data_IF_327580393408
#
_entry.id   IF_327580393408
#
_cell.length_a   1.000
_cell.length_b   1.000
_cell.length_c   1.000
_cell.angle_alpha   90.00
_cell.angle_beta   90.00
_cell.angle_gamma   90.00
#
_symmetry.space_group_name_H-M   'P 1'
#
loop_
_entity.id
_entity.type
_entity.pdbx_description
1 polymer ?
#
# COMPACT_ATOMS: atom_id res chain seq x y z
N UNK A 1 -47.44 -10.10 -28.02
CA UNK A 1 -45.83 -9.52 -28.27
C UNK A 1 -45.73 -9.12 -26.94
N UNK A 2 -44.63 -10.00 -26.78
CA UNK A 2 -44.04 -10.36 -25.36
C UNK A 2 -42.87 -9.25 -25.58
N UNK A 3 -42.71 -8.18 -24.23
CA UNK A 3 -42.20 -7.24 -24.32
C UNK A 3 -40.76 -7.71 -23.42
N UNK A 4 -39.44 -7.84 -23.89
CA UNK A 4 -38.56 -7.93 -23.08
C UNK A 4 -37.70 -6.70 -22.03
N UNK A 5 -38.37 -7.28 -20.21
CA UNK A 5 -37.60 -6.15 -19.56
C UNK A 5 -36.55 -6.37 -19.78
N UNK A 6 -35.63 -5.40 -19.94
CA UNK A 6 -34.00 -5.61 -19.72
C UNK A 6 -34.04 -5.05 -17.99
N UNK A 7 -33.85 -5.86 -17.61
CA UNK A 7 -32.50 -5.96 -16.18
C UNK A 7 -31.54 -5.31 -16.21
N UNK A 8 -31.61 -3.75 -15.96
CA UNK A 8 -30.46 -3.12 -15.36
C UNK A 8 -30.28 -3.64 -14.35
N UNK A 9 -28.79 -4.25 -14.43
CA UNK A 9 -27.87 -4.58 -13.30
C UNK A 9 -27.13 -3.91 -13.04
N UNK A 10 -27.11 -2.58 -11.43
CA UNK A 10 -26.42 -1.66 -10.67
C UNK A 10 -25.03 -2.77 -10.70
N UNK A 11 -24.39 -2.95 -11.04
CA UNK A 11 -23.22 -3.46 -10.13
C UNK A 11 -22.87 -2.37 -9.35
N UNK A 12 -22.89 -2.61 -8.12
CA UNK A 12 -22.29 -1.94 -6.90
C UNK A 12 -20.79 -1.41 -6.91
N UNK A 13 -20.48 -0.24 -7.76
CA UNK A 13 -19.00 -0.45 -7.58
C UNK A 13 -18.51 -0.48 -5.95
N UNK A 14 -18.03 -1.38 -5.65
CA UNK A 14 -17.07 -1.48 -4.39
C UNK A 14 -16.06 -0.74 -4.59
N UNK A 15 -16.04 0.71 -3.94
CA UNK A 15 -14.94 1.44 -3.41
C UNK A 15 -14.56 1.22 -2.20
N UNK A 16 -12.95 0.72 -2.40
CA UNK A 16 -12.30 0.62 -1.40
C UNK A 16 -11.70 1.39 -1.15
N UNK A 17 -11.03 1.58 0.44
CA UNK A 17 -10.51 2.40 0.89
C UNK A 17 -9.99 1.79 2.06
N UNK A 18 -8.56 1.46 2.09
CA UNK A 18 -7.68 1.19 2.89
C UNK A 18 -6.19 1.24 2.76
N UNK A 19 -5.53 2.33 4.02
CA UNK A 19 -4.09 2.70 4.17
C UNK A 19 -3.70 1.98 5.53
N UNK A 20 -1.84 2.02 5.51
CA UNK A 20 -1.20 1.56 6.59
C UNK A 20 -1.43 3.03 7.74
N UNK A 21 -2.03 3.23 8.63
CA UNK A 21 -2.03 4.22 9.08
C UNK A 21 -0.94 3.95 9.87
N UNK A 22 -0.08 5.30 11.09
CA UNK A 22 0.87 5.37 11.53
C UNK A 22 1.33 6.76 11.71
N UNK A 23 1.75 7.01 13.06
CA UNK A 23 2.15 8.85 12.86
C UNK A 23 3.08 9.53 12.34
N UNK A 24 4.27 8.23 11.70
CA UNK A 24 5.12 8.83 10.53
C UNK A 24 4.48 9.32 9.51
N UNK A 25 2.90 8.50 9.01
CA UNK A 25 2.47 9.11 8.14
C UNK A 25 2.11 10.65 7.63
N UNK A 26 2.13 10.59 6.20
CA UNK A 26 1.98 12.72 5.72
C UNK A 26 0.26 12.14 5.77
N UNK A 27 -0.83 13.15 6.03
CA UNK A 27 -2.18 13.63 5.70
C UNK A 27 -2.68 12.61 7.26
N UNK A 28 -1.98 12.41 8.35
CA UNK A 28 -2.74 11.82 9.13
C UNK A 28 -4.31 12.33 9.60
N UNK A 29 -4.31 13.62 10.08
CA UNK A 29 -5.75 14.44 10.09
C UNK A 29 -5.99 14.66 9.13
N UNK A 30 -6.16 14.33 7.58
CA UNK A 30 -6.33 15.08 6.48
C UNK A 30 -5.19 16.11 5.82
N UNK A 31 -5.83 16.42 4.61
CA UNK A 31 -5.22 17.65 3.96
C UNK A 31 -5.08 19.04 4.51
N UNK A 32 -5.58 19.36 5.71
CA UNK A 32 -5.52 20.55 5.87
C UNK A 32 -5.00 20.56 7.42
N UNK A 33 -3.41 20.89 7.11
CA UNK A 33 -2.66 20.89 8.52
C UNK A 33 -2.52 21.68 9.57
N UNK A 34 -3.87 22.42 9.30
CA UNK A 34 -5.02 23.13 10.59
C UNK A 34 -5.65 22.56 11.17
N UNK A 35 -5.69 21.72 11.33
CA UNK A 35 -7.35 20.64 11.80
C UNK A 35 -6.79 19.53 11.34
N UNK A 36 -7.15 18.87 12.85
CA UNK A 36 -6.67 17.05 13.24
C UNK A 36 -7.78 15.80 12.91
N UNK A 37 -8.24 15.93 11.96
CA UNK A 37 -9.45 14.86 11.80
C UNK A 37 -9.24 13.71 12.31
N UNK A 38 -9.43 13.16 13.35
CA UNK A 38 -9.86 12.09 14.25
C UNK A 38 -10.40 11.05 13.26
N UNK A 39 -11.43 11.93 12.43
CA UNK A 39 -12.45 10.71 11.74
C UNK A 39 -12.11 10.32 10.31
N UNK A 40 -11.04 10.79 9.95
CA UNK A 40 -10.41 11.12 7.85
C UNK A 40 -10.22 9.83 7.76
N UNK A 41 -10.75 9.97 6.46
CA UNK A 41 -10.90 8.77 5.52
C UNK A 41 -9.99 9.25 4.23
N UNK A 42 -9.47 10.31 4.13
CA UNK A 42 -8.94 11.18 3.01
C UNK A 42 -7.62 10.27 2.38
N UNK A 43 -6.95 10.19 2.86
CA UNK A 43 -5.39 8.87 2.62
C UNK A 43 -6.23 7.61 2.45
N UNK A 44 -7.23 6.61 2.11
CA UNK A 44 -7.77 5.71 2.33
C UNK A 44 -8.03 5.69 0.54
N UNK A 45 -8.64 6.63 -0.39
CA UNK A 45 -9.11 6.95 -1.80
C UNK A 45 -8.09 6.28 -2.57
N UNK A 46 -8.69 5.12 -3.43
CA UNK A 46 -7.74 4.99 -4.61
C UNK A 46 -7.13 5.92 -5.62
N UNK A 47 -6.60 5.04 -5.94
CA UNK A 47 -5.61 6.02 -7.81
C UNK A 47 -5.80 5.45 -8.41
N UNK A 48 -6.74 6.52 -9.13
CA UNK A 48 -7.29 5.93 -10.99
C UNK A 48 -7.35 6.85 -11.77
N UNK A 49 -6.66 6.95 -13.06
CA UNK A 49 -6.71 7.52 -14.12
C UNK A 49 -6.59 9.09 -13.90
N UNK A 50 -5.12 9.18 -13.27
CA UNK A 50 -4.72 10.24 -12.74
C UNK A 50 -3.63 10.48 -13.25
N UNK A 51 -2.79 12.19 -13.67
CA UNK A 51 -1.56 12.12 -14.10
C UNK A 51 -0.55 12.20 -13.10
N UNK A 52 0.43 11.74 -13.43
CA UNK A 52 1.60 11.56 -12.38
C UNK A 52 1.86 12.11 -11.59
N UNK A 53 1.93 14.00 -11.69
CA UNK A 53 1.80 14.88 -10.69
C UNK A 53 0.75 14.96 -9.94
N UNK A 54 -0.79 14.25 -10.26
CA UNK A 54 -1.61 14.36 -9.03
C UNK A 54 -1.35 13.13 -8.25
N UNK A 55 -1.47 11.98 -8.58
CA UNK A 55 -1.12 10.75 -7.99
C UNK A 55 0.30 10.40 -7.29
N UNK A 56 1.06 10.94 -7.50
CA UNK A 56 1.99 10.96 -6.77
C UNK A 56 1.84 11.28 -5.25
N UNK A 57 2.50 10.46 -4.60
CA UNK A 57 1.93 10.76 -2.87
C UNK A 57 0.52 11.60 -2.25
N UNK A 58 -0.18 11.15 -3.50
CA UNK A 58 -1.52 11.69 -3.46
C UNK A 58 -1.74 13.81 -3.12
N UNK A 59 -1.18 14.13 -4.09
CA UNK A 59 -0.82 15.18 -4.39
C UNK A 59 -2.46 15.57 -5.23
N UNK A 60 -3.48 15.01 -5.58
CA UNK A 60 -4.70 15.24 -6.32
C UNK A 60 -5.62 15.48 -4.95
N UNK A 61 -5.32 15.63 -3.49
CA UNK A 61 -6.21 15.65 -2.58
C UNK A 61 -5.05 16.37 -1.27
N UNK A 62 -3.94 16.98 -1.94
CA UNK A 62 -2.92 17.34 -0.62
C UNK A 62 -2.54 17.10 0.22
N UNK A 63 -1.93 15.47 0.40
CA UNK A 63 -1.70 14.89 1.40
C UNK A 63 -0.47 14.82 1.64
N UNK A 64 0.53 15.39 0.04
CA UNK A 64 1.90 15.23 0.32
C UNK A 64 2.69 16.59 0.83
N UNK A 65 1.77 17.49 1.10
CA UNK A 65 1.48 18.87 1.57
C UNK A 65 1.82 19.01 2.66
N UNK A 66 1.06 17.50 3.44
CA UNK A 66 0.60 17.49 5.41
C UNK A 66 1.81 16.55 5.92
N UNK A 67 3.26 16.92 5.98
CA UNK A 67 3.64 16.24 6.62
C UNK A 67 3.31 15.44 7.87
N UNK A 68 3.86 14.21 8.50
CA UNK A 68 3.61 14.22 10.00
C UNK A 68 4.23 15.04 11.23
N UNK A 69 3.43 15.04 12.20
CA UNK A 69 3.70 16.11 13.34
C UNK A 69 5.58 16.09 13.65
N UNK A 70 6.13 17.17 13.98
CA UNK A 70 7.96 16.83 14.64
C UNK A 70 7.85 16.12 15.36
N UNK A 71 8.82 14.53 15.40
CA UNK A 71 9.22 13.41 15.86
C UNK A 71 8.49 12.28 16.09
N UNK A 72 7.14 12.52 14.87
CA UNK A 72 6.84 11.58 14.64
C UNK A 72 7.30 10.68 13.09
N UNK A 73 7.66 9.82 13.28
CA UNK A 73 8.83 9.50 12.44
C UNK A 73 8.32 7.40 12.28
N UNK A 74 8.17 6.69 11.37
CA UNK A 74 8.11 5.16 11.00
C UNK A 74 9.29 4.92 11.59
N UNK A 75 9.46 4.13 12.94
CA UNK A 75 10.68 3.38 13.00
C UNK A 75 10.76 2.08 12.17
N UNK A 76 11.73 1.81 11.40
CA UNK A 76 12.39 0.77 10.98
C UNK A 76 13.74 -0.29 11.44
N UNK A 77 13.41 -0.80 12.21
CA UNK A 77 14.33 -1.49 13.04
C UNK A 77 15.22 -2.66 11.94
N UNK A 78 16.60 -2.30 11.71
CA UNK A 78 17.55 -3.06 10.62
C UNK A 78 17.27 -4.13 11.00
N UNK A 79 16.96 -5.57 10.33
CA UNK A 79 16.62 -6.73 10.53
C UNK A 79 15.56 -7.22 11.40
N UNK A 80 14.53 -6.36 12.01
CA UNK A 80 13.52 -6.26 12.77
C UNK A 80 12.67 -6.19 11.98
N UNK A 81 11.64 -6.09 12.63
CA UNK A 81 9.89 -6.02 12.30
C UNK A 81 9.49 -4.43 12.81
N UNK A 82 8.29 -3.84 11.96
CA UNK A 82 7.22 -3.07 12.31
C UNK A 82 5.90 -2.81 11.82
N UNK A 83 4.80 -2.89 12.89
CA UNK A 83 3.75 -2.93 13.18
C UNK A 83 2.50 -1.38 12.37
N UNK A 84 2.22 -1.69 11.61
CA UNK A 84 1.09 -0.33 10.67
C UNK A 84 -0.52 -0.81 11.54
N UNK A 85 -1.38 -0.24 11.31
CA UNK A 85 -2.45 -0.22 11.29
C UNK A 85 -3.57 -0.47 9.95
N UNK A 86 -3.46 -1.46 9.19
CA UNK A 86 -4.55 -1.51 7.86
C UNK A 86 -6.00 -1.05 7.92
N UNK A 87 -6.69 -0.03 8.10
CA UNK A 87 -7.64 0.40 8.15
C UNK A 87 -8.74 1.60 7.39
N UNK A 88 -9.57 1.32 7.15
CA UNK A 88 -10.14 2.25 6.16
C UNK A 88 -11.11 4.07 6.16
N UNK A 89 -10.31 3.60 8.11
CA UNK A 89 -10.57 5.27 8.34
C UNK A 89 -9.73 5.67 9.69
N UNK A 90 -9.38 6.76 9.69
CA UNK A 90 -8.20 7.06 10.99
C UNK A 90 -9.46 6.27 12.48
N UNK A 91 -10.64 6.60 12.64
CA UNK A 91 -11.68 6.79 13.57
C UNK A 91 -11.46 4.89 14.24
N UNK A 92 -11.06 4.03 12.68
CA UNK A 92 -10.94 2.62 12.94
C UNK A 92 -9.51 2.16 13.55
N UNK A 93 -8.81 3.43 14.13
CA UNK A 93 -7.08 2.74 14.50
C UNK A 93 -7.22 3.50 16.10
N UNK A 94 -5.93 2.70 16.48
CA UNK A 94 -5.44 3.01 17.80
C UNK A 94 -5.00 4.81 18.01
N UNK A 95 -4.90 5.17 16.84
CA UNK A 95 -4.61 6.44 16.40
C UNK A 95 -5.85 7.86 17.21
N UNK A 96 -6.95 7.31 17.17
CA UNK A 96 -7.81 8.00 17.19
C UNK A 96 -9.49 7.75 18.03
N UNK A 97 -9.59 8.39 19.04
CA UNK A 97 -10.64 8.01 20.19
C UNK A 97 -10.08 6.38 21.17
N UNK A 98 -8.82 6.60 21.25
CA UNK A 98 -8.45 6.00 22.84
C UNK A 98 -8.53 4.34 21.39
N UNK A 99 -8.16 4.34 20.32
CA UNK A 99 -8.81 2.95 19.44
C UNK A 99 -10.24 2.18 19.78
N UNK A 100 -11.43 2.98 20.18
CA UNK A 100 -12.80 2.67 20.77
C UNK A 100 -13.36 2.18 19.32
N UNK A 101 -13.11 2.67 18.06
CA UNK A 101 -13.78 2.04 16.83
C UNK A 101 -13.21 0.82 16.12
N UNK A 102 -12.06 0.68 17.01
CA UNK A 102 -11.09 -0.66 16.50
C UNK A 102 -11.53 -2.02 16.46
N UNK A 103 -11.60 -2.89 15.97
CA UNK A 103 -11.52 -4.40 15.79
C UNK A 103 -10.59 -4.90 14.80
N UNK A 104 -10.74 -6.44 14.98
CA UNK A 104 -9.63 -7.03 14.66
C UNK A 104 -9.60 -6.85 12.83
N UNK A 105 -10.28 -6.12 12.01
CA UNK A 105 -10.95 -6.26 11.00
C UNK A 105 -10.60 -4.68 10.85
N UNK A 106 -9.92 -4.24 9.32
CA UNK A 106 -9.89 -2.93 8.78
C UNK A 106 -11.08 -1.98 8.72
N UNK A 107 -12.69 -2.49 8.77
CA UNK A 107 -13.33 -1.82 8.88
C UNK A 107 -13.75 -1.43 10.32
N UNK A 108 -13.34 -1.72 11.00
CA UNK A 108 -13.98 -1.63 12.42
C UNK A 108 -15.05 -2.46 12.66
N UNK A 109 -15.30 -3.52 11.95
CA UNK A 109 -16.32 -4.61 12.60
C UNK A 109 -15.72 -6.12 12.85
N UNK A 110 -16.87 -6.78 13.08
CA UNK A 110 -16.34 -7.99 13.50
C UNK A 110 -16.72 -9.30 12.01
N UNK A 111 -15.89 -9.96 11.38
CA UNK A 111 -16.16 -10.85 10.79
C UNK A 111 -15.96 -12.08 11.33
N UNK A 112 -15.75 -13.17 10.30
CA UNK A 112 -15.40 -14.32 10.87
C UNK A 112 -14.03 -14.68 10.73
N UNK A 113 -13.21 -15.58 11.13
CA UNK A 113 -12.03 -16.02 10.71
C UNK A 113 -11.79 -16.47 8.66
N UNK A 114 -12.89 -17.40 8.61
CA UNK A 114 -13.08 -17.89 7.32
C UNK A 114 -13.93 -16.93 6.25
N UNK A 115 -13.31 -15.85 6.67
CA UNK A 115 -14.25 -14.53 6.11
C UNK A 115 -13.99 -14.85 4.59
N UNK A 116 -15.55 -14.99 3.40
CA UNK A 116 -15.32 -14.96 1.95
C UNK A 116 -16.61 -14.58 1.80
N UNK A 117 -16.42 -14.12 0.05
CA UNK A 117 -17.48 -13.91 -0.42
C UNK A 117 -18.43 -14.82 -1.08
N UNK A 118 -20.01 -14.62 -1.50
CA UNK A 118 -20.66 -15.30 -1.69
C UNK A 118 -20.25 -16.59 -2.55
N UNK A 119 -20.80 -17.78 -2.90
CA UNK A 119 -21.02 -18.34 -3.81
C UNK A 119 -19.35 -19.63 -3.45
N UNK A 120 -19.37 -20.53 -4.38
CA UNK A 120 -18.55 -21.79 -4.83
C UNK A 120 -18.18 -21.57 -6.01
N UNK A 121 -16.86 -21.10 -6.44
CA UNK A 121 -15.86 -20.82 -5.99
C UNK A 121 -16.01 -19.46 -5.48
N UNK A 122 -15.25 -18.80 -4.15
CA UNK A 122 -16.52 -17.39 -3.46
C UNK A 122 -15.70 -16.27 -4.54
N UNK A 123 -17.15 -15.32 -4.64
CA UNK A 123 -16.80 -14.04 -5.34
C UNK A 123 -16.74 -12.99 -4.13
N UNK A 124 -16.23 -11.99 -4.91
CA UNK A 124 -15.89 -10.90 -4.19
C UNK A 124 -16.68 -10.37 -3.11
N UNK A 125 -15.89 -10.18 -1.79
CA UNK A 125 -16.60 -9.85 -0.70
C UNK A 125 -16.96 -8.27 -1.13
N UNK A 126 -18.24 -8.55 -0.63
CA UNK A 126 -20.05 -7.29 -1.03
C UNK A 126 -19.90 -6.38 0.22
N UNK A 127 -19.82 -7.30 1.40
CA UNK A 127 -19.94 -6.27 2.83
C UNK A 127 -19.70 -4.93 3.40
N UNK A 128 -17.69 -5.57 3.05
CA UNK A 128 -16.66 -4.78 3.35
C UNK A 128 -15.73 -4.66 1.90
N UNK A 129 -16.25 -3.89 0.82
CA UNK A 129 -16.05 -3.70 -0.47
C UNK A 129 -14.63 -3.44 -0.76
N UNK A 130 -14.09 -2.84 0.74
CA UNK A 130 -12.66 -2.43 0.45
C UNK A 130 -11.71 -3.23 0.81
N UNK A 131 -11.68 -4.83 0.89
CA UNK A 131 -10.36 -5.09 0.65
C UNK A 131 -10.32 -5.81 -0.44
N UNK A 132 -10.94 -5.50 -1.10
CA UNK A 132 -10.77 -6.04 -3.42
C UNK A 132 -10.40 -7.38 -3.30
N UNK A 133 -10.89 -8.42 -2.34
CA UNK A 133 -10.53 -9.97 -2.62
C UNK A 133 -12.03 -10.88 -2.38
N UNK A 134 -11.51 -12.05 -2.77
CA UNK A 134 -13.11 -12.63 -2.54
C UNK A 134 -12.67 -14.02 -1.20
N UNK A 135 -11.22 -13.82 -0.90
CA UNK A 135 -10.81 -14.34 0.82
C UNK A 135 -9.43 -13.99 0.89
N UNK A 136 -8.77 -14.45 2.34
CA UNK A 136 -7.48 -13.65 2.20
C UNK A 136 -6.37 -14.16 1.59
N UNK A 137 -6.52 -16.09 0.97
CA UNK A 137 -5.13 -16.28 -0.05
C UNK A 137 -5.60 -15.39 -1.60
N UNK A 138 -6.74 -14.67 -1.81
CA UNK A 138 -7.09 -13.94 -2.97
C UNK A 138 -6.26 -12.64 -2.34
N UNK A 139 -5.76 -12.01 -1.57
CA UNK A 139 -5.51 -10.60 -0.98
C UNK A 139 -3.91 -10.38 -1.76
N UNK A 140 -3.94 -9.41 -2.85
CA UNK A 140 -3.15 -9.54 -3.72
C UNK A 140 -1.73 -9.07 -2.97
N UNK A 141 -1.55 -8.18 -1.65
CA UNK A 141 -0.19 -7.89 -1.23
C UNK A 141 -0.13 -6.61 -0.76
N UNK A 142 0.26 -6.38 0.00
CA UNK A 142 1.13 -4.86 0.00
C UNK A 142 2.42 -4.83 0.44
N UNK A 143 3.29 -3.35 0.33
CA UNK A 143 4.30 -3.10 0.12
C UNK A 143 4.92 -1.70 1.02
N UNK A 144 5.70 -2.32 1.70
CA UNK A 144 6.55 -0.35 2.04
C UNK A 144 8.00 -0.38 0.75
N UNK A 145 8.03 0.76 0.32
CA UNK A 145 9.07 1.50 0.07
C UNK A 145 10.01 2.44 0.26
N UNK A 146 11.39 2.50 0.24
CA UNK A 146 12.00 3.34 1.10
C UNK A 146 12.73 4.29 -0.39
N UNK A 147 12.74 5.89 0.11
CA UNK A 147 13.97 6.70 -0.54
C UNK A 147 14.70 7.35 0.58
N UNK A 148 16.07 7.73 0.34
CA UNK A 148 16.97 7.92 1.15
C UNK A 148 17.40 8.97 1.17
N UNK A 149 15.71 9.69 1.05
CA UNK A 149 15.55 11.63 0.95
C UNK A 149 14.82 12.07 1.81
N UNK A 150 15.30 13.09 2.20
CA UNK A 150 14.53 13.42 3.43
C UNK A 150 13.58 14.14 2.75
N UNK A 151 13.57 15.09 1.61
CA UNK A 151 12.53 16.29 1.07
C UNK A 151 11.73 15.23 0.33
N UNK A 152 10.86 15.34 0.39
CA UNK A 152 9.21 14.36 -0.32
C UNK A 152 9.65 14.96 -2.41
N UNK A 153 10.04 16.30 -2.78
CA UNK A 153 9.86 16.45 -3.89
C UNK A 153 11.22 15.75 -4.50
N UNK A 154 12.38 15.44 -3.82
CA UNK A 154 13.63 15.14 -4.15
C UNK A 154 13.24 13.33 -4.62
N UNK A 155 12.01 12.63 -4.25
CA UNK A 155 11.73 11.25 -3.45
C UNK A 155 11.14 11.00 -6.00
N UNK A 156 11.96 9.94 -6.39
CA UNK A 156 11.37 9.09 -7.89
C UNK A 156 10.87 8.14 -7.66
N UNK A 157 10.58 7.59 -8.66
CA UNK A 157 10.67 6.28 -8.82
C UNK A 157 11.77 5.54 -8.77
N UNK A 158 12.44 5.72 -9.23
CA UNK A 158 14.48 4.94 -8.72
C UNK A 158 14.71 4.90 -7.76
N UNK A 159 14.47 6.09 -7.24
CA UNK A 159 15.23 6.18 -6.05
C UNK A 159 14.25 5.80 -4.52
N UNK A 160 12.96 4.97 -5.06
CA UNK A 160 11.84 4.83 -3.85
C UNK A 160 11.96 3.12 -4.22
N UNK A 161 12.68 2.52 -3.68
CA UNK A 161 13.08 1.32 -3.76
C UNK A 161 11.86 0.15 -2.97
N UNK A 162 11.24 -0.67 -2.82
CA UNK A 162 10.47 -1.76 -2.30
C UNK A 162 11.18 -2.58 -1.34
N UNK A 163 11.12 -2.30 0.18
CA UNK A 163 12.03 -3.21 0.86
C UNK A 163 11.48 -4.06 1.34
N UNK A 164 10.09 -4.31 1.33
CA UNK A 164 9.31 -5.59 2.10
C UNK A 164 7.90 -5.14 1.80
N UNK A 165 7.11 -6.43 1.75
CA UNK A 165 6.04 -6.90 1.38
C UNK A 165 5.24 -8.29 2.05
N UNK A 166 4.44 -7.41 2.52
CA UNK A 166 3.56 -8.98 2.89
C UNK A 166 2.56 -9.12 1.98
N UNK A 167 2.66 -10.27 1.65
CA UNK A 167 1.58 -11.51 0.87
C UNK A 167 -0.13 -11.67 1.59
N UNK A 168 -0.78 -11.93 0.87
CA UNK A 168 -2.25 -11.86 1.69
C UNK A 168 -2.86 -10.66 2.31
N UNK A 169 -2.49 -9.16 1.73
CA UNK A 169 -2.67 -7.96 2.49
C UNK A 169 -3.62 -7.26 1.61
N UNK A 170 -4.75 -6.31 1.79
CA UNK A 170 -4.85 -5.88 3.17
C UNK A 170 -5.85 -7.04 4.02
N UNK A 171 -6.28 -7.35 4.75
CA UNK A 171 -6.58 -8.72 5.21
C UNK A 171 -7.18 -7.94 6.68
N UNK A 172 -6.29 -8.38 7.68
CA UNK A 172 -6.34 -8.15 9.19
C UNK A 172 -6.24 -6.30 9.60
N UNK A 173 -6.43 -5.48 10.58
CA UNK A 173 -6.41 -4.19 10.50
C UNK A 173 -4.43 -4.49 11.33
N UNK A 174 -3.96 -5.02 12.21
CA UNK A 174 -3.08 -5.21 12.58
C UNK A 174 -1.93 -6.16 11.19
N UNK A 175 -0.63 -5.41 10.67
CA UNK A 175 -0.03 -6.04 9.95
C UNK A 175 1.09 -5.60 10.36
N UNK A 176 1.80 -6.59 10.37
CA UNK A 176 3.34 -6.47 10.27
C UNK A 176 4.70 -7.20 9.67
N UNK A 177 5.23 -6.02 9.23
CA UNK A 177 6.50 -5.88 8.14
C UNK A 177 7.17 -5.99 8.51
N UNK A 178 8.39 -7.12 7.61
CA UNK A 178 10.07 -7.39 8.13
C UNK A 178 10.62 -6.62 7.53
N UNK A 179 12.03 -5.70 8.05
CA UNK A 179 13.29 -4.48 7.96
C UNK A 179 14.06 -5.38 6.97
N UNK A 180 14.67 -5.44 6.01
CA UNK A 180 15.97 -5.96 5.45
C UNK A 180 17.19 -5.34 6.92
N UNK A 181 17.76 -6.75 7.11
CA UNK A 181 19.46 -6.25 7.95
C UNK A 181 20.16 -5.06 7.30
N UNK A 182 20.40 -5.00 6.04
CA UNK A 182 21.54 -4.11 5.60
C UNK A 182 20.75 -2.83 5.20
N UNK A 183 19.77 -2.12 5.65
CA UNK A 183 19.26 -1.34 5.36
C UNK A 183 19.83 -0.22 5.84
N UNK A 184 20.88 0.60 5.07
CA UNK A 184 21.86 1.44 5.72
C UNK A 184 20.81 2.68 6.69
N UNK A 185 21.75 3.22 7.31
CA UNK A 185 21.17 4.61 8.45
C UNK A 185 20.71 5.99 7.30
N UNK A 186 19.62 6.34 7.45
CA UNK A 186 19.02 7.10 7.15
C UNK A 186 19.75 8.62 6.99
N UNK A 187 19.29 9.35 6.06
CA UNK A 187 20.41 10.87 6.14
C UNK A 187 19.57 11.29 7.29
N UNK A 188 20.33 12.96 7.62
CA UNK A 188 19.89 13.51 8.73
C UNK A 188 18.51 14.38 8.26
N UNK A 189 17.64 14.43 9.06
CA UNK A 189 16.37 14.66 8.45
C UNK A 189 15.52 13.06 7.94
N UNK A 190 15.72 12.36 8.12
CA UNK A 190 15.44 10.87 7.94
C UNK A 190 15.16 10.51 6.76
N UNK A 191 14.46 9.87 6.38
CA UNK A 191 14.06 9.06 4.78
C UNK A 191 12.58 9.56 4.54
N UNK A 192 12.30 9.09 3.09
CA UNK A 192 10.74 8.78 2.90
C UNK A 192 10.35 7.78 2.41
N UNK A 193 9.46 6.96 3.07
CA UNK A 193 8.87 5.74 2.50
C UNK A 193 7.41 6.15 1.74
N UNK A 194 6.99 4.83 1.65
CA UNK A 194 5.73 5.03 0.70
C UNK A 194 4.74 3.21 0.82
N UNK A 195 3.37 3.44 1.70
CA UNK A 195 2.99 1.86 1.63
C UNK A 195 2.46 2.04 0.29
N UNK A 196 1.89 0.72 -0.64
CA UNK A 196 1.59 0.49 -1.48
C UNK A 196 0.83 -0.69 -1.47
N UNK A 197 -0.03 -0.55 -2.81
CA UNK A 197 -0.88 -1.68 -2.85
C UNK A 197 -1.73 -1.47 -4.03
N UNK A 198 -1.80 -2.83 -5.00
CA UNK A 198 -2.38 -2.69 -6.19
C UNK A 198 -3.55 -3.69 -5.50
N UNK A 199 -4.93 -3.89 -6.01
CA UNK A 199 -5.70 -4.71 -5.64
C UNK A 199 -5.83 -5.72 -6.83
N UNK A 200 -6.29 -6.75 -6.37
CA UNK A 200 -6.34 -8.06 -7.33
C UNK A 200 -7.74 -8.36 -7.88
N UNK A 201 -8.34 -7.95 -9.05
CA UNK A 201 -10.10 -8.84 -9.70
C UNK A 201 -11.13 -8.22 -9.16
N UNK A 202 -10.99 -7.69 -7.61
CA UNK A 202 -12.52 -6.79 -7.49
C UNK A 202 -12.21 -5.44 -7.49
N UNK A 203 -13.56 -5.27 -7.76
CA UNK A 203 -13.93 -3.75 -7.79
C UNK A 203 -13.12 -2.79 -9.56
N UNK A 204 -12.81 -1.70 -9.01
CA UNK A 204 -12.00 -0.81 -10.04
C UNK A 204 -10.18 -1.69 -10.00
N UNK A 205 -9.58 -1.93 -11.52
CA UNK A 205 -8.29 -2.01 -11.32
C UNK A 205 -7.47 -0.56 -10.77
N UNK A 206 -7.24 -0.07 -10.08
CA UNK A 206 -6.34 1.31 -9.07
C UNK A 206 -4.97 0.63 -8.18
N UNK A 207 -4.93 1.86 -7.51
CA UNK A 207 -3.86 1.47 -6.70
C UNK A 207 -3.89 2.41 -5.78
N UNK A 208 -2.91 2.10 -4.54
CA UNK A 208 -2.92 2.99 -3.90
C UNK A 208 -1.55 3.39 -3.12
N UNK A 209 -1.46 4.69 -2.68
CA UNK A 209 0.00 5.28 -1.89
C UNK A 209 -0.13 5.42 -1.11
N UNK A 210 0.23 5.89 0.24
CA UNK A 210 0.72 6.86 0.74
C UNK A 210 2.20 6.99 0.86
N UNK A 211 2.42 8.63 1.81
CA UNK A 211 3.66 8.67 1.91
C UNK A 211 3.85 8.77 3.70
N UNK A 212 5.30 8.56 4.18
CA UNK A 212 5.85 8.29 5.77
C UNK A 212 7.17 9.46 5.48
N UNK A 213 7.15 10.27 6.51
CA UNK A 213 8.74 9.78 7.51
C UNK A 213 9.07 8.86 7.97
N UNK A 214 10.16 8.38 7.65
CA UNK A 214 10.55 6.97 7.95
C UNK A 214 12.28 7.05 8.42
N UNK A 215 12.48 6.23 9.72
CA UNK A 215 13.85 6.33 10.04
C UNK A 215 14.43 5.27 9.89
N UNK A 216 15.19 4.21 9.37
CA UNK A 216 16.34 3.30 9.94
C UNK A 216 16.89 3.30 11.36
N UNK A 217 16.71 2.63 12.24
CA UNK A 217 16.93 1.88 13.46
C UNK A 217 18.03 1.13 13.58
N UNK A 218 19.00 0.66 14.63
CA UNK A 218 20.01 -0.24 14.84
C UNK A 218 20.74 -0.59 13.49
N UNK A 219 20.82 0.00 12.08
CA UNK A 219 21.71 -0.56 11.21
C UNK A 219 23.12 -0.42 11.56
N UNK A 220 23.61 -1.18 10.96
CA UNK A 220 25.44 -1.06 10.93
C UNK A 220 25.56 -1.69 9.37
N UNK A 221 25.11 -1.33 8.84
CA UNK A 221 25.35 -1.29 7.72
C UNK A 221 25.54 -0.46 6.70
N UNK A 222 26.76 -0.32 6.00
CA UNK A 222 27.52 0.51 4.78
C UNK A 222 27.24 0.45 3.59
N UNK A 223 26.49 -0.55 2.80
CA UNK A 223 25.37 -0.59 1.99
C UNK A 223 24.75 0.33 1.47
N UNK A 224 24.67 0.55 -0.15
CA UNK A 224 23.60 1.37 -0.50
C UNK A 224 22.44 0.66 -1.23
N UNK A 225 21.45 1.44 -1.07
CA UNK A 225 20.24 0.76 -2.06
C UNK A 225 20.29 1.16 -3.10
N UNK A 226 20.65 0.01 -4.31
CA UNK A 226 20.64 0.21 -5.52
C UNK A 226 19.29 0.94 -6.11
N UNK A 227 19.39 1.39 -7.32
CA UNK A 227 18.29 2.61 -8.10
C UNK A 227 17.24 1.02 -8.42
N UNK A 228 15.97 1.61 -8.52
CA UNK A 228 15.09 1.03 -8.30
C UNK A 228 14.45 0.48 -9.89
N UNK A 229 14.71 -0.52 -10.05
CA UNK A 229 14.11 -1.00 -11.67
C UNK A 229 12.56 -1.60 -11.65
N UNK A 230 12.04 -1.18 -13.24
CA UNK A 230 10.54 -1.55 -12.78
C UNK A 230 10.06 -3.01 -12.68
N UNK A 231 9.46 -3.47 -12.27
CA UNK A 231 8.77 -5.36 -11.80
C UNK A 231 8.67 -5.11 -13.16
N UNK A 232 8.79 -6.69 -12.83
CA UNK A 232 7.96 -7.62 -14.27
C UNK A 232 7.72 -9.05 -13.89
N UNK A 233 6.36 -9.19 -14.99
CA UNK A 233 5.75 -10.28 -14.30
C UNK A 233 6.14 -11.92 -15.09
N UNK A 234 6.83 -12.63 -13.89
CA UNK A 234 7.97 -13.73 -14.08
C UNK A 234 7.04 -14.70 -13.15
N UNK A 235 5.55 -15.15 -13.00
CA UNK A 235 5.19 -16.14 -12.56
C UNK A 235 5.00 -17.47 -13.17
N UNK A 236 5.37 -17.32 -14.57
CA UNK A 236 5.57 -18.57 -15.77
C UNK A 236 6.62 -19.04 -15.65
N UNK A 237 7.74 -18.08 -15.25
CA UNK A 237 9.45 -18.43 -15.52
C UNK A 237 10.07 -17.25 -14.43
N UNK A 238 10.37 -17.51 -13.04
CA UNK A 238 11.06 -17.20 -12.24
C UNK A 238 12.71 -16.81 -12.19
N UNK A 239 13.05 -17.30 -13.53
CA UNK A 239 14.55 -16.87 -13.42
C UNK A 239 14.48 -15.55 -14.21
N UNK A 240 13.13 -15.14 -15.07
CA UNK A 240 13.08 -13.88 -15.97
C UNK A 240 12.68 -13.01 -14.54
N UNK A 241 12.20 -13.00 -13.31
CA UNK A 241 12.28 -12.13 -12.05
C UNK A 241 13.23 -11.27 -12.34
N UNK A 242 12.47 -9.79 -12.06
CA UNK A 242 13.81 -8.69 -11.87
C UNK A 242 14.19 -8.61 -10.58
N UNK A 243 15.83 -8.77 -10.59
CA UNK A 243 16.41 -9.37 -9.32
C UNK A 243 16.46 -7.64 -9.11
N UNK A 244 16.87 -7.94 -7.40
CA UNK A 244 17.26 -6.41 -6.67
C UNK A 244 16.59 -5.47 -6.46
N UNK A 245 16.89 -3.98 -6.18
CA UNK A 245 16.37 -3.38 -5.83
C UNK A 245 14.69 -3.39 -6.90
N UNK A 246 13.46 -3.18 -6.86
CA UNK A 246 12.50 -2.98 -7.54
C UNK A 246 11.69 -1.61 -7.52
N UNK A 247 10.91 -1.14 -8.09
CA UNK A 247 10.24 0.29 -8.21
C UNK A 247 8.86 -0.10 -7.67
N UNK A 248 7.96 0.87 -6.91
CA UNK A 248 6.64 0.91 -6.93
C UNK A 248 5.85 0.42 -8.13
N UNK A 249 4.68 -0.18 -8.00
CA UNK A 249 3.66 -0.57 -9.13
C UNK A 249 3.08 0.90 -9.31
N UNK A 250 2.90 1.53 -10.68
CA UNK A 250 2.22 2.17 -11.26
C UNK A 250 1.31 1.57 -12.06
N UNK A 251 0.09 1.47 -11.69
CA UNK A 251 -0.39 1.46 -12.67
C UNK A 251 -2.46 1.22 -12.77
N UNK A 252 -3.10 1.55 -14.48
CA UNK A 252 -4.19 2.01 -14.61
C UNK A 252 -3.98 3.72 -14.17
N UNK A 253 -2.88 4.10 -14.89
CA UNK A 253 -3.05 5.88 -14.23
C UNK A 253 -3.30 6.52 -16.06
N UNK A 254 -3.60 7.68 -15.80
CA UNK A 254 -3.65 8.67 -17.41
C UNK A 254 -2.31 8.86 -17.75
N UNK A 255 -0.79 9.19 -17.02
CA UNK A 255 0.11 9.10 -17.28
C UNK A 255 1.04 8.26 -15.93
N UNK A 256 2.09 7.96 -16.30
CA UNK A 256 3.10 7.34 -14.81
C UNK A 256 3.21 6.46 -15.22
N UNK A 257 2.57 5.25 -15.56
CA UNK A 257 2.19 4.05 -15.44
C UNK A 257 3.88 3.59 -15.70
N UNK A 258 4.19 2.43 -15.04
CA UNK A 258 5.75 1.93 -15.07
C UNK A 258 5.42 0.83 -15.69
N UNK A 259 4.47 -0.48 -15.58
CA UNK A 259 4.25 -1.80 -15.49
C UNK A 259 4.15 -1.97 -16.97
N UNK A 260 4.43 -3.17 -17.75
CA UNK A 260 4.03 -3.94 -18.54
C UNK A 260 3.07 -5.10 -18.56
N UNK A 261 1.97 -4.76 -18.10
CA UNK A 261 0.86 -5.90 -17.78
C UNK A 261 0.16 -7.04 -18.69
N UNK A 262 0.67 -8.27 -18.52
CA UNK A 262 0.54 -9.47 -19.63
C UNK A 262 -1.34 -9.39 -19.68
N UNK A 263 -1.62 -9.89 -20.74
CA UNK A 263 -3.42 -10.02 -20.72
C UNK A 263 -4.22 -10.86 -19.60
N UNK A 264 -5.17 -10.39 -18.89
CA UNK A 264 -5.82 -11.06 -18.26
C UNK A 264 -5.12 -11.36 -17.01
N UNK A 265 -4.15 -10.53 -16.86
CA UNK A 265 -3.26 -10.36 -15.25
C UNK A 265 -3.53 -8.91 -14.93
N UNK A 266 -3.43 -8.74 -13.56
CA UNK A 266 -3.24 -8.10 -12.79
C UNK A 266 -1.76 -7.32 -12.17
N UNK A 267 -0.80 -6.48 -11.70
CA UNK A 267 0.25 -6.39 -10.80
C UNK A 267 0.17 -6.20 -9.58
N UNK A 268 0.77 -6.85 -8.77
CA UNK A 268 0.56 -7.52 -7.12
C UNK A 268 1.85 -7.08 -6.71
N UNK A 269 2.09 -6.91 -5.62
CA UNK A 269 3.22 -7.29 -4.38
C UNK A 269 3.19 -8.76 -4.00
N UNK A 270 3.64 -9.40 -5.24
CA UNK A 270 4.15 -10.83 -4.62
C UNK A 270 4.75 -11.62 -5.53
N UNK A 271 5.21 -13.06 -5.58
CA UNK A 271 5.98 -13.68 -6.09
C UNK A 271 5.78 -14.12 -7.83
N UNK A 272 4.51 -13.63 -8.10
CA UNK A 272 4.05 -13.39 -9.50
C UNK A 272 4.95 -12.34 -9.95
N UNK A 273 5.55 -11.64 -9.48
CA UNK A 273 6.04 -10.26 -9.93
C UNK A 273 7.51 -9.79 -9.73
N UNK A 274 8.01 -11.07 -8.98
CA UNK A 274 9.49 -11.09 -8.63
C UNK A 274 9.75 -10.40 -6.98
N UNK A 275 8.34 -10.57 -5.83
CA UNK A 275 8.22 -9.37 -4.90
C UNK A 275 8.49 -10.70 -4.25
N UNK A 276 8.97 -11.61 -3.31
CA UNK A 276 9.24 -11.98 -2.32
C UNK A 276 8.21 -11.45 -0.48
N UNK A 277 7.40 -12.34 -0.17
CA UNK A 277 6.71 -12.12 1.40
C UNK A 277 8.19 -12.26 2.41
N UNK A 278 7.75 -10.56 2.83
CA UNK A 278 9.15 -10.61 4.31
C UNK A 278 10.44 -9.29 3.48
N UNK A 279 11.36 -9.68 3.88
CA UNK A 279 12.12 -8.24 3.45
C UNK A 279 13.12 -8.65 2.16
N UNK A 280 12.77 -7.75 2.01
CA UNK A 280 13.63 -7.61 0.61
C UNK A 280 15.47 -7.28 0.30
N UNK A 281 15.85 -8.66 0.60
CA UNK A 281 17.00 -8.79 0.87
C UNK A 281 18.06 -8.56 -0.36
N UNK A 282 17.90 -8.35 -1.53
CA UNK A 282 18.73 -8.40 -2.40
C UNK A 282 18.67 -7.03 -2.78
N UNK A 283 18.20 -6.07 -2.33
CA UNK A 283 18.07 -5.06 -3.29
C UNK A 283 19.38 -3.78 -3.48
N UNK A 284 20.76 -4.58 -2.61
CA UNK A 284 21.71 -3.62 -2.29
C UNK A 284 22.94 -3.50 -3.24
N UNK A 285 23.79 -2.64 -2.97
CA UNK A 285 25.13 -2.63 -4.00
C UNK A 285 26.38 -2.42 -2.68
#
# INVERSE_FOLDING_TARGET
>A
MLRPVAFLALSAVAQAHTVAWVKGMYCLGGPDPSTDNANTNTAVAPLYNLKKEDWWFQHDRGCDAVPPADGDVLELPAGGKFTVELAHNRAQTTLSYDGKYTSEWPDGKEHPENWAGPGNPPDCIQDDGALHTNNQSMAAGTAFAISYQSDLSAVTMENLAVFTVLEHTPWKRIATYEVPKDLPACPPGGCTCAWLWVPNGCGQPNMYMAGYKCNVTGSTSSKKVAPAQVPGYCADDSSKCVKGAKQMIAFNQQTGNNVQVPNGKTPMYNTAWGFKNGAQNDIFV
#
